data_IF_674704956286
#
_entry.id   IF_674704956286
#
_cell.length_a   1.000
_cell.length_b   1.000
_cell.length_c   1.000
_cell.angle_alpha   90.00
_cell.angle_beta   90.00
_cell.angle_gamma   90.00
#
_symmetry.space_group_name_H-M   'P 1'
#
loop_
_entity.id
_entity.type
_entity.pdbx_description
1 polymer ?
#
# COMPACT_ATOMS: atom_id res chain seq x y z
N UNK A 1 -22.99 -10.76 1.52
CA UNK A 1 -21.78 -10.32 2.71
C UNK A 1 -22.05 -8.63 1.98
N UNK A 2 -21.73 -7.48 2.82
CA UNK A 2 -21.34 -6.67 2.47
C UNK A 2 -19.86 -6.34 2.34
N UNK A 3 -19.60 -6.02 1.48
CA UNK A 3 -17.46 -5.59 1.13
C UNK A 3 -17.25 -4.66 1.37
N UNK A 4 -16.14 -3.97 2.18
CA UNK A 4 -16.11 -2.81 2.71
C UNK A 4 -15.39 -1.98 1.50
N UNK A 5 -15.82 -0.93 0.90
CA UNK A 5 -14.93 0.04 0.15
C UNK A 5 -13.72 0.52 1.00
N UNK A 6 -13.85 1.04 1.87
CA UNK A 6 -13.05 2.09 2.18
C UNK A 6 -11.79 1.19 3.61
N UNK A 7 -10.88 0.84 3.54
CA UNK A 7 -10.08 0.57 4.18
C UNK A 7 -8.95 1.22 5.20
N UNK A 8 -9.08 1.80 6.49
CA UNK A 8 -7.89 2.79 6.94
C UNK A 8 -6.97 2.22 7.49
N UNK A 9 -5.94 2.21 6.94
CA UNK A 9 -4.66 1.42 7.51
C UNK A 9 -3.95 2.70 8.73
N UNK A 10 -2.59 2.24 9.53
CA UNK A 10 -1.92 2.39 10.22
C UNK A 10 -0.65 2.68 9.57
N UNK A 11 -0.50 3.30 8.44
CA UNK A 11 0.75 3.75 7.79
C UNK A 11 1.32 4.55 8.56
N UNK A 12 2.82 4.56 8.42
CA UNK A 12 3.16 6.06 8.68
C UNK A 12 4.18 7.16 8.14
N UNK A 13 2.84 6.94 7.04
CA UNK A 13 3.32 7.91 5.96
C UNK A 13 2.97 9.54 6.27
N UNK A 14 2.12 9.57 7.15
CA UNK A 14 1.83 10.95 7.58
C UNK A 14 3.21 11.84 8.43
N UNK A 15 3.11 13.27 8.20
CA UNK A 15 3.96 13.48 9.60
C UNK A 15 3.08 14.05 10.71
N UNK A 16 2.05 13.51 11.08
CA UNK A 16 1.91 13.11 12.68
C UNK A 16 1.84 12.00 12.86
N UNK A 17 2.95 12.22 14.06
CA UNK A 17 3.36 10.89 14.51
C UNK A 17 1.97 10.42 15.50
N UNK A 18 1.66 9.17 15.21
CA UNK A 18 -0.15 8.34 16.62
C UNK A 18 0.91 7.38 16.86
N UNK A 19 1.12 7.25 18.31
CA UNK A 19 1.38 5.64 19.33
C UNK A 19 0.67 4.95 18.90
N UNK A 20 1.17 3.75 19.85
CA UNK A 20 0.05 2.45 19.32
C UNK A 20 -0.76 2.11 20.10
N UNK A 21 -0.49 3.53 21.28
CA UNK A 21 -1.95 3.67 22.26
C UNK A 21 -3.09 4.81 21.79
N UNK A 22 -2.18 5.10 21.20
CA UNK A 22 -3.51 6.43 20.37
C UNK A 22 -4.38 5.99 19.22
N UNK A 23 -3.58 4.61 18.51
CA UNK A 23 -4.12 3.82 17.73
C UNK A 23 -6.01 3.63 17.57
N UNK A 24 -6.24 3.02 19.11
CA UNK A 24 -7.34 3.07 19.17
C UNK A 24 -8.36 3.85 18.82
N UNK A 25 -7.85 4.98 19.26
CA UNK A 25 -8.68 6.20 19.05
C UNK A 25 -9.06 6.81 17.56
N UNK A 26 -7.74 6.73 17.13
CA UNK A 26 -7.77 6.52 15.63
C UNK A 26 -8.23 5.69 14.60
N UNK A 27 -8.90 4.19 14.81
CA UNK A 27 -9.43 3.13 14.62
C UNK A 27 -11.18 4.18 14.62
N UNK A 28 -11.41 4.48 15.60
CA UNK A 28 -12.99 4.80 15.79
C UNK A 28 -12.84 5.81 15.01
N UNK A 29 -11.93 6.69 15.11
CA UNK A 29 -12.19 7.89 14.42
C UNK A 29 -12.69 8.26 12.65
N UNK A 30 -11.67 6.90 12.12
CA UNK A 30 -11.69 6.09 11.40
C UNK A 30 -13.27 5.85 10.44
N UNK A 31 -13.94 5.45 11.47
CA UNK A 31 -15.38 4.80 11.66
C UNK A 31 -15.91 6.42 11.48
N UNK A 32 -16.03 6.91 12.14
CA UNK A 32 -16.92 7.85 12.40
C UNK A 32 -17.05 9.20 11.47
N UNK A 33 -15.19 9.42 11.40
CA UNK A 33 -15.51 11.19 10.91
C UNK A 33 -15.09 10.67 8.99
N UNK A 34 -13.92 9.77 8.80
CA UNK A 34 -13.67 9.39 7.21
C UNK A 34 -14.38 8.47 7.30
N UNK A 35 -15.52 8.03 7.57
CA UNK A 35 -16.36 7.08 6.83
C UNK A 35 -15.67 5.91 6.32
N UNK A 36 -14.85 5.27 6.81
CA UNK A 36 -14.35 3.62 6.74
C UNK A 36 -14.81 2.73 7.29
N UNK A 37 -15.31 1.81 6.26
CA UNK A 37 -15.83 0.57 6.76
C UNK A 37 -15.11 -0.13 7.33
N UNK A 38 -13.59 -0.40 6.92
CA UNK A 38 -12.91 -1.27 7.81
C UNK A 38 -11.90 -0.77 8.27
N UNK A 39 -11.15 -0.86 9.28
CA UNK A 39 -9.60 -0.55 9.78
C UNK A 39 -8.90 -1.58 9.94
N UNK A 40 -7.56 -1.53 9.36
CA UNK A 40 -6.55 -2.13 9.02
C UNK A 40 -5.66 -1.83 10.35
N UNK A 41 -5.90 -3.42 11.60
CA UNK A 41 -4.43 -3.16 12.55
C UNK A 41 -3.50 -3.91 12.21
N UNK A 42 -2.21 -3.05 12.27
CA UNK A 42 -1.49 -3.26 11.45
C UNK A 42 0.35 -4.18 12.76
N UNK A 43 0.78 -5.12 12.03
CA UNK A 43 1.16 -6.07 13.43
C UNK A 43 2.60 -6.32 12.46
N UNK A 44 2.74 -5.82 11.33
CA UNK A 44 4.14 -5.80 10.23
C UNK A 44 4.98 -4.90 10.51
N UNK A 45 5.81 -5.31 11.43
CA UNK A 45 7.35 -4.44 11.20
C UNK A 45 6.99 -3.64 12.86
N UNK A 46 5.39 -3.57 13.49
CA UNK A 46 5.21 -2.48 14.27
C UNK A 46 5.11 -2.82 15.65
N UNK A 47 5.10 -2.40 16.61
CA UNK A 47 5.26 -3.11 18.35
C UNK A 47 3.88 -2.70 18.85
N UNK A 48 3.31 -3.03 17.76
CA UNK A 48 1.47 -2.88 18.24
C UNK A 48 0.69 -4.24 19.26
N UNK A 49 0.25 -3.28 20.33
CA UNK A 49 -0.40 -4.44 21.24
C UNK A 49 -1.49 -5.25 20.61
N UNK A 50 -1.25 -6.99 21.27
CA UNK A 50 -2.18 -7.71 20.44
C UNK A 50 -3.38 -7.61 21.12
N UNK A 51 -3.56 -6.74 22.14
CA UNK A 51 -4.99 -6.39 22.49
C UNK A 51 -5.96 -5.62 21.66
N UNK A 52 -5.19 -4.86 20.54
CA UNK A 52 -5.69 -3.87 19.48
C UNK A 52 -6.73 -3.92 18.75
N UNK A 53 -7.05 -5.03 18.77
CA UNK A 53 -8.06 -5.39 17.86
C UNK A 53 -9.50 -5.55 18.65
N UNK A 54 -9.24 -6.27 19.92
CA UNK A 54 -10.21 -6.33 21.11
C UNK A 54 -10.69 -4.50 21.62
N UNK A 55 -9.50 -4.14 21.33
CA UNK A 55 -9.83 -2.95 22.34
C UNK A 55 -10.42 -1.69 21.11
N UNK A 56 -10.46 -1.54 19.74
CA UNK A 56 -11.26 -1.26 18.66
C UNK A 56 -12.51 -1.63 19.44
N UNK A 57 -12.39 -2.99 19.08
CA UNK A 57 -13.87 -3.86 19.18
C UNK A 57 -14.58 -2.82 20.44
N UNK A 58 -14.27 -2.85 21.67
CA UNK A 58 -14.49 -2.43 22.94
C UNK A 58 -14.77 -0.97 22.68
N UNK A 59 -14.07 -0.35 22.03
CA UNK A 59 -14.43 1.81 22.07
C UNK A 59 -15.94 1.65 20.88
N UNK A 60 -15.18 1.09 19.88
CA UNK A 60 -16.44 0.66 18.80
C UNK A 60 -18.10 0.49 19.04
N UNK A 61 -18.68 -0.46 19.51
CA UNK A 61 -19.32 -1.22 20.29
C UNK A 61 -19.85 0.35 21.44
N UNK A 62 -19.21 0.25 22.35
CA UNK A 62 -19.16 1.42 23.38
C UNK A 62 -19.99 2.56 22.87
N UNK A 63 -19.24 2.92 21.14
CA UNK A 63 -20.33 4.00 20.63
C UNK A 63 -21.34 3.74 19.86
N UNK A 64 -21.85 2.39 19.77
CA UNK A 64 -22.78 2.06 18.92
C UNK A 64 -22.71 1.47 17.58
N UNK A 65 -21.36 1.09 17.28
CA UNK A 65 -21.04 1.03 15.63
C UNK A 65 -21.30 -0.14 15.43
N UNK A 66 -22.16 -0.28 14.45
CA UNK A 66 -22.65 -1.77 13.53
C UNK A 66 -21.04 -2.69 13.57
N UNK A 67 -20.59 -2.88 14.27
CA UNK A 67 -19.29 -3.45 13.84
C UNK A 67 -19.59 -5.40 13.11
N UNK A 68 -19.19 -5.82 12.51
CA UNK A 68 -19.65 -7.19 11.89
C UNK A 68 -20.50 -6.87 10.71
N UNK A 69 -20.99 -6.01 10.68
CA UNK A 69 -22.10 -5.75 9.80
C UNK A 69 -22.13 -4.31 8.70
N UNK A 70 -21.54 -3.46 8.85
CA UNK A 70 -21.19 -2.18 8.41
C UNK A 70 -19.76 -1.67 8.95
N UNK A 71 -19.21 -1.98 9.74
CA UNK A 71 -17.51 -1.61 10.06
C UNK A 71 -17.03 -2.85 10.62
N UNK A 72 -15.63 -3.11 10.11
CA UNK A 72 -14.94 -4.27 10.22
C UNK A 72 -13.84 -4.46 10.81
N UNK A 73 -12.47 -4.55 11.48
CA UNK A 73 -11.51 -4.74 12.02
C UNK A 73 -10.65 -6.15 11.15
N UNK A 74 -9.82 -5.60 10.49
CA UNK A 74 -9.10 -6.77 9.77
C UNK A 74 -7.50 -6.81 10.01
N UNK A 75 -6.88 -7.53 10.91
CA UNK A 75 -5.29 -7.74 11.34
C UNK A 75 -4.76 -8.09 10.47
N UNK A 76 -3.45 -7.11 10.12
CA UNK A 76 -1.95 -7.66 9.12
C UNK A 76 -1.63 -8.02 9.73
N UNK A 77 -1.35 -9.41 9.84
CA UNK A 77 -0.15 -10.63 10.17
C UNK A 77 1.05 -10.32 9.82
N UNK A 78 2.47 -10.81 10.64
CA UNK A 78 3.26 -10.98 10.04
C UNK A 78 3.64 -12.27 9.37
N UNK A 79 4.33 -12.13 8.28
CA UNK A 79 4.64 -13.49 7.25
C UNK A 79 5.20 -14.21 8.15
N UNK A 80 4.91 -15.43 8.26
CA UNK A 80 6.01 -16.38 9.48
C UNK A 80 7.44 -16.82 9.13
N UNK A 81 7.38 -16.32 7.30
CA UNK A 81 8.78 -16.80 6.20
C UNK A 81 9.81 -16.00 6.93
N UNK A 82 8.62 -14.33 6.65
CA UNK A 82 9.84 -13.03 6.69
C UNK A 82 10.42 -12.45 8.24
N UNK A 83 9.13 -12.51 9.12
CA UNK A 83 9.05 -12.38 10.63
C UNK A 83 9.18 -13.45 11.86
N UNK A 84 9.33 -13.32 12.43
CA UNK A 84 9.17 -14.25 13.44
C UNK A 84 7.78 -14.71 13.84
N UNK A 85 8.20 -16.31 14.01
CA UNK A 85 6.96 -16.88 13.69
C UNK A 85 6.09 -16.75 15.15
N UNK A 86 6.07 -16.62 16.31
CA UNK A 86 5.77 -16.30 17.51
C UNK A 86 5.02 -14.89 16.74
N UNK A 87 5.76 -13.72 16.52
CA UNK A 87 4.66 -12.09 16.17
C UNK A 87 3.73 -12.83 15.34
N UNK A 88 3.66 -13.74 14.20
CA UNK A 88 2.11 -14.39 13.41
C UNK A 88 1.56 -15.26 14.24
N UNK A 89 1.95 -15.67 15.45
CA UNK A 89 1.14 -16.75 15.96
C UNK A 89 0.35 -15.79 17.04
N UNK A 90 0.57 -14.78 17.48
CA UNK A 90 0.43 -14.04 18.84
C UNK A 90 -0.59 -13.06 17.91
N UNK A 91 -0.28 -12.48 16.83
CA UNK A 91 -1.24 -11.63 15.76
C UNK A 91 -2.71 -12.36 15.04
N UNK A 92 -2.61 -13.62 15.16
CA UNK A 92 -3.85 -14.50 14.92
C UNK A 92 -4.32 -15.00 16.00
N UNK A 93 -3.56 -14.82 17.30
CA UNK A 93 -4.71 -15.39 18.45
C UNK A 93 -5.57 -13.92 18.93
N UNK A 94 -4.84 -12.70 18.97
CA UNK A 94 -5.25 -10.94 18.91
C UNK A 94 -6.58 -11.55 17.95
N UNK A 95 -6.77 -11.65 16.81
CA UNK A 95 -7.65 -11.23 15.75
C UNK A 95 -9.03 -12.30 16.16
N UNK A 96 -8.35 -14.05 16.52
CA UNK A 96 -9.75 -14.97 17.24
C UNK A 96 -10.37 -13.99 18.48
N UNK A 97 -9.37 -13.64 19.56
CA UNK A 97 -9.92 -12.95 20.65
C UNK A 97 -10.90 -12.26 20.47
N UNK A 98 -10.28 -10.93 19.45
CA UNK A 98 -11.04 -10.40 19.27
C UNK A 98 -13.07 -10.39 19.31
N UNK A 99 -12.79 -11.39 18.09
CA UNK A 99 -14.14 -12.23 17.65
C UNK A 99 -14.68 -13.17 18.89
N UNK A 100 -14.23 -13.44 20.04
CA UNK A 100 -14.83 -14.07 21.22
C UNK A 100 -14.87 -12.73 22.15
N UNK A 101 -14.37 -11.35 21.94
CA UNK A 101 -15.06 -10.40 22.92
C UNK A 101 -16.45 -9.53 21.82
N UNK A 102 -16.34 -9.49 20.74
CA UNK A 102 -17.11 -9.20 19.62
C UNK A 102 -18.60 -9.95 20.34
N UNK A 103 -18.68 -11.04 20.33
CA UNK A 103 -19.57 -11.77 20.22
C UNK A 103 -20.03 -11.97 21.62
N UNK A 104 -19.65 -12.39 22.69
CA UNK A 104 -20.18 -12.12 23.78
C UNK A 104 -20.63 -10.84 24.19
N UNK A 105 -20.14 -9.74 23.64
CA UNK A 105 -20.21 -8.10 24.17
C UNK A 105 -21.84 -7.60 23.39
N UNK A 106 -21.86 -8.19 22.22
CA UNK A 106 -23.12 -7.75 20.91
C UNK A 106 -23.51 -8.85 20.07
N UNK A 107 -22.80 -10.37 20.06
CA UNK A 107 -23.28 -11.48 19.45
C UNK A 107 -22.67 -11.17 17.88
N UNK A 108 -21.63 -10.26 17.45
CA UNK A 108 -20.99 -9.94 16.14
C UNK A 108 -19.75 -10.70 16.03
N UNK A 109 -19.19 -10.46 14.99
CA UNK A 109 -18.22 -10.97 14.39
C UNK A 109 -17.39 -9.80 14.16
N UNK A 110 -16.94 -9.28 15.01
CA UNK A 110 -15.76 -7.99 14.56
C UNK A 110 -14.56 -8.15 13.42
N UNK A 111 -13.79 -9.09 13.18
CA UNK A 111 -12.84 -9.85 12.41
C UNK A 111 -13.35 -10.77 11.54
N UNK A 112 -13.78 -10.46 10.10
CA UNK A 112 -13.81 -11.63 9.26
C UNK A 112 -12.60 -11.77 8.81
N UNK A 113 -12.01 -10.84 8.53
CA UNK A 113 -10.17 -10.97 7.36
C UNK A 113 -9.15 -10.93 8.33
N UNK A 114 -8.28 -11.46 8.22
CA UNK A 114 -7.09 -11.37 8.45
C UNK A 114 -5.69 -11.05 7.00
N UNK A 115 -5.01 -10.04 6.62
CA UNK A 115 -4.44 -9.38 6.01
C UNK A 115 -3.34 -9.94 5.75
N UNK A 116 -2.63 -11.40 5.07
CA UNK A 116 -1.19 -11.53 5.06
C UNK A 116 -0.12 -11.08 4.14
N UNK A 117 0.65 -10.19 4.26
CA UNK A 117 1.57 -9.95 3.51
C UNK A 117 2.59 -10.70 3.12
N UNK A 118 2.91 -10.19 1.69
CA UNK A 118 4.04 -10.95 1.34
C UNK A 118 3.72 -12.54 0.87
N UNK A 119 2.50 -12.45 0.56
CA UNK A 119 2.27 -13.95 -0.09
C UNK A 119 2.46 -14.16 -1.10
N UNK A 120 3.83 -14.87 -0.88
CA UNK A 120 4.93 -15.44 -1.92
C UNK A 120 4.37 -16.87 -2.63
N UNK A 121 4.05 -17.62 -2.22
CA UNK A 121 3.50 -19.02 -2.04
C UNK A 121 2.20 -19.33 -1.46
N UNK A 122 1.51 -20.90 -1.82
CA UNK A 122 0.39 -21.11 -1.86
C UNK A 122 0.73 -21.80 0.06
N UNK A 123 1.81 -22.53 0.25
CA UNK A 123 2.55 -23.43 0.96
C UNK A 123 2.26 -22.49 2.59
N UNK A 124 2.54 -21.28 2.60
CA UNK A 124 2.21 -20.09 3.27
C UNK A 124 0.77 -20.08 3.44
N UNK A 125 -0.13 -20.03 2.78
CA UNK A 125 -1.54 -19.90 2.77
C UNK A 125 -2.20 -20.68 3.76
N UNK A 126 -1.81 -21.61 3.21
CA UNK A 126 -2.22 -22.98 4.19
C UNK A 126 -1.74 -23.57 5.50
N UNK A 127 -0.99 -23.02 5.81
CA UNK A 127 0.29 -22.53 7.75
C UNK A 127 -0.79 -21.80 7.75
N UNK A 128 -0.81 -20.67 7.56
CA UNK A 128 -1.77 -19.54 8.59
C UNK A 128 -3.48 -19.96 8.09
N UNK A 129 -3.97 -20.32 7.66
CA UNK A 129 -5.01 -21.29 7.62
C UNK A 129 -5.14 -22.17 8.41
N UNK A 130 -4.11 -23.15 8.60
CA UNK A 130 -4.24 -24.06 9.82
C UNK A 130 -4.03 -23.68 11.28
N UNK A 131 -3.11 -22.67 11.38
CA UNK A 131 -2.89 -21.86 12.47
C UNK A 131 -4.20 -21.16 13.07
N UNK A 132 -4.67 -20.13 12.18
CA UNK A 132 -5.77 -19.59 12.54
C UNK A 132 -7.24 -20.72 12.90
N UNK A 133 -7.34 -21.87 12.05
CA UNK A 133 -8.40 -23.11 12.55
C UNK A 133 -7.98 -23.45 13.80
N UNK A 134 -6.64 -23.75 13.85
CA UNK A 134 -6.50 -24.35 15.48
C UNK A 134 -6.73 -23.36 16.61
N UNK A 135 -6.66 -21.96 16.61
CA UNK A 135 -6.76 -21.14 17.55
C UNK A 135 -8.54 -20.77 17.96
N UNK A 136 -9.08 -20.49 16.23
CA UNK A 136 -10.43 -20.87 16.66
C UNK A 136 -11.35 -21.96 17.19
N UNK A 137 -10.80 -22.88 17.11
CA UNK A 137 -10.98 -24.53 18.08
C UNK A 137 -10.80 -24.18 19.17
N UNK A 138 -9.15 -24.19 19.58
CA UNK A 138 -9.74 -23.97 20.94
C UNK A 138 -10.48 -23.10 21.71
N UNK A 139 -10.62 -22.25 21.02
CA UNK A 139 -11.66 -21.15 21.66
C UNK A 139 -13.19 -21.22 22.02
N UNK A 140 -13.53 -22.02 20.65
CA UNK A 140 -14.88 -22.67 20.82
C UNK A 140 -14.78 -23.85 21.94
N UNK A 141 -13.74 -24.32 22.31
CA UNK A 141 -13.95 -25.46 23.20
C UNK A 141 -13.68 -25.29 24.71
N UNK A 142 -13.30 -23.97 24.44
CA UNK A 142 -13.48 -23.32 25.79
C UNK A 142 -14.96 -22.47 25.87
N UNK A 143 -16.19 -22.56 24.94
CA UNK A 143 -17.13 -21.66 25.20
C UNK A 143 -17.27 -20.44 24.60
N UNK A 144 -15.91 -20.09 23.98
CA UNK A 144 -15.19 -18.48 23.37
C UNK A 144 -15.48 -17.79 22.68
N UNK A 145 -15.85 -18.61 21.67
CA UNK A 145 -16.34 -18.55 20.80
C UNK A 145 -17.28 -19.60 19.88
N UNK A 146 -18.28 -18.92 18.43
CA UNK A 146 -18.74 -20.08 18.27
C UNK A 146 -18.00 -20.57 17.25
N UNK A 147 -18.33 -21.81 16.67
CA UNK A 147 -17.59 -22.84 15.79
C UNK A 147 -17.89 -22.61 14.57
N UNK A 148 -19.21 -21.49 14.13
CA UNK A 148 -18.66 -21.02 12.81
C UNK A 148 -18.64 -20.14 12.47
N UNK A 149 -17.31 -19.37 13.50
CA UNK A 149 -17.00 -17.97 13.30
C UNK A 149 -15.32 -18.13 12.65
N UNK A 150 -15.54 -18.72 11.42
CA UNK A 150 -14.65 -18.37 10.18
C UNK A 150 -14.19 -17.45 10.00
N UNK A 151 -12.41 -17.26 10.23
CA UNK A 151 -11.87 -16.10 9.24
C UNK A 151 -11.10 -16.17 8.26
N UNK A 152 -11.31 -15.42 7.49
CA UNK A 152 -10.63 -15.88 6.19
C UNK A 152 -9.09 -14.90 5.78
N UNK A 153 -8.70 -15.60 5.54
CA UNK A 153 -7.29 -14.89 4.59
C UNK A 153 -7.89 -13.41 3.38
N UNK A 154 -6.95 -12.81 3.69
CA UNK A 154 -6.72 -11.52 2.21
C UNK A 154 -5.17 -11.79 2.01
N UNK A 155 -4.94 -12.43 0.96
CA UNK A 155 -3.48 -12.27 0.68
C UNK A 155 -2.81 -10.95 -0.10
N UNK A 156 -1.90 -10.54 0.09
CA UNK A 156 -1.42 -9.05 0.10
C UNK A 156 -0.43 -9.59 -0.62
N UNK A 157 -0.63 -8.92 -2.12
CA UNK A 157 0.77 -9.12 -3.21
C UNK A 157 1.18 -8.08 -3.31
N UNK A 158 2.51 -7.72 -3.29
CA UNK A 158 3.27 -6.42 -3.69
C UNK A 158 4.44 -6.19 -4.11
N UNK A 159 4.47 -7.33 -5.33
CA UNK A 159 5.64 -7.46 -6.17
C UNK A 159 4.83 -7.46 -7.91
N UNK A 160 5.76 -6.37 -8.52
CA UNK A 160 5.11 -6.28 -10.08
C UNK A 160 5.00 -7.82 -10.75
N UNK A 161 6.21 -8.62 -10.28
CA UNK A 161 6.18 -9.52 -11.73
C UNK A 161 5.28 -10.74 -10.94
N UNK A 162 5.22 -11.13 -9.55
CA UNK A 162 3.71 -12.11 -9.34
C UNK A 162 2.45 -11.00 -9.57
N UNK A 163 2.16 -10.16 -9.32
CA UNK A 163 0.72 -9.09 -10.24
C UNK A 163 0.58 -9.38 -11.32
N UNK A 164 1.35 -9.35 -12.41
CA UNK A 164 0.85 -9.93 -13.19
C UNK A 164 0.79 -11.27 -13.77
N UNK A 165 0.84 -12.14 -13.00
CA UNK A 165 1.11 -13.19 -12.73
C UNK A 165 -0.22 -14.00 -11.66
N UNK A 166 -1.30 -12.87 -11.78
CA UNK A 166 -2.41 -13.22 -10.73
C UNK A 166 -3.63 -14.16 -10.62
N UNK A 167 -3.48 -14.56 -11.98
CA UNK A 167 -5.00 -15.09 -12.03
C UNK A 167 -4.09 -16.40 -11.77
N UNK A 168 -2.80 -17.07 -12.38
CA UNK A 168 -2.71 -18.48 -11.84
C UNK A 168 -2.54 -18.89 -10.21
N UNK A 169 -1.95 -17.69 -9.67
CA UNK A 169 -1.65 -17.91 -8.32
C UNK A 169 -3.46 -17.25 -7.37
N UNK A 170 -4.50 -16.77 -7.80
CA UNK A 170 -5.82 -16.77 -7.18
C UNK A 170 -5.98 -18.63 -7.30
N UNK A 171 -6.18 -19.06 -8.79
CA UNK A 171 -6.23 -20.54 -9.13
C UNK A 171 -6.25 -21.21 -8.27
N UNK A 172 -4.61 -21.20 -8.02
CA UNK A 172 -3.79 -21.76 -6.66
C UNK A 172 -4.47 -21.87 -5.49
N UNK A 173 -4.28 -20.61 -5.03
CA UNK A 173 -5.44 -20.40 -3.48
C UNK A 173 -6.59 -21.23 -3.33
N UNK A 174 -7.23 -20.68 -4.27
CA UNK A 174 -8.77 -21.48 -4.14
C UNK A 174 -8.36 -22.93 -4.11
N UNK A 175 -7.19 -23.95 -4.70
CA UNK A 175 -7.45 -25.20 -4.57
C UNK A 175 -6.82 -25.66 -3.12
N UNK A 176 -5.79 -24.62 -2.72
CA UNK A 176 -5.38 -24.76 -1.75
C UNK A 176 -6.07 -24.83 -0.52
N UNK A 177 -7.30 -23.87 -0.56
CA UNK A 177 -8.21 -23.42 0.40
C UNK A 177 -8.32 -25.22 0.30
N UNK A 178 -9.10 -25.47 -0.38
CA UNK A 178 -10.55 -26.65 -0.64
C UNK A 178 -9.71 -28.15 -0.45
N UNK A 179 -8.02 -28.72 -0.41
CA UNK A 179 -7.56 -29.26 0.10
C UNK A 179 -7.18 -29.24 1.57
N UNK A 180 -7.12 -27.76 2.08
CA UNK A 180 -7.34 -27.37 3.65
C UNK A 180 -9.04 -27.86 4.39
N UNK A 181 -9.60 -28.28 3.35
CA UNK A 181 -10.91 -28.23 3.93
C UNK A 181 -11.67 -27.11 3.85
N UNK A 182 -11.76 -26.12 3.27
CA UNK A 182 -11.96 -24.56 3.36
C UNK A 182 -13.03 -24.16 2.15
N UNK A 183 -14.05 -23.84 1.65
CA UNK A 183 -15.46 -23.63 0.79
C UNK A 183 -15.23 -22.70 1.03
N UNK A 184 -14.56 -21.66 -0.48
CA UNK A 184 -14.08 -20.25 -0.44
C UNK A 184 -15.70 -19.87 -1.63
N UNK A 185 -16.14 -19.24 -1.33
CA UNK A 185 -17.23 -18.49 -2.00
C UNK A 185 -16.90 -17.36 -2.67
N UNK A 186 -16.10 -16.70 -1.72
CA UNK A 186 -15.49 -15.68 -2.39
C UNK A 186 -14.09 -15.30 -1.88
N UNK A 187 -13.54 -14.58 -2.28
CA UNK A 187 -11.95 -14.02 -1.53
C UNK A 187 -11.73 -12.85 -2.26
N UNK A 188 -11.14 -12.03 -0.75
CA UNK A 188 -10.02 -10.62 -1.18
C UNK A 188 -9.08 -11.30 -1.90
N UNK A 189 -8.36 -10.21 -2.35
CA UNK A 189 -7.42 -9.96 -3.08
C UNK A 189 -6.28 -8.80 -2.55
N UNK A 190 -5.62 -8.63 -2.02
CA UNK A 190 -4.72 -7.27 -2.10
C UNK A 190 -3.62 -6.76 -3.03
N UNK A 191 -3.96 -5.64 -3.28
CA UNK A 191 -2.28 -5.63 -4.13
C UNK A 191 -1.55 -4.40 -3.63
N UNK A 192 -0.67 -4.27 -3.59
CA UNK A 192 -0.30 -3.39 -2.94
C UNK A 192 1.29 -2.43 -3.71
N UNK A 193 0.87 -1.13 -4.12
CA UNK A 193 1.99 -0.49 -5.26
C UNK A 193 3.52 -0.39 -4.36
N UNK A 194 3.02 0.26 -3.34
CA UNK A 194 4.80 0.83 -2.13
C UNK A 194 5.62 0.27 -2.14
N UNK A 195 5.46 -1.35 -1.77
CA UNK A 195 6.74 -1.97 -1.63
C UNK A 195 7.39 -2.81 -3.01
N UNK A 196 6.25 -2.61 -3.77
CA UNK A 196 6.42 -2.93 -5.63
C UNK A 196 7.56 -1.76 -6.08
N UNK A 197 7.03 -0.81 -5.61
CA UNK A 197 7.39 0.93 -6.48
C UNK A 197 9.17 0.98 -5.82
N UNK A 198 9.14 0.23 -4.79
CA UNK A 198 10.26 0.45 -3.74
C UNK A 198 11.72 -0.59 -5.20
N UNK A 199 11.34 -1.87 -5.44
CA UNK A 199 11.61 -2.96 -5.90
C UNK A 199 11.94 -2.66 -7.45
N UNK A 200 10.91 -2.00 -8.26
CA UNK A 200 10.62 -2.59 -9.43
C UNK A 200 10.20 -0.84 -10.25
N UNK A 201 10.28 0.14 -9.63
CA UNK A 201 9.68 1.74 -10.19
C UNK A 201 8.24 1.82 -9.87
N UNK A 202 8.24 2.88 -10.33
CA UNK A 202 6.47 3.24 -10.57
C UNK A 202 5.83 2.52 -11.59
N UNK A 203 6.38 2.52 -12.53
CA UNK A 203 5.97 2.47 -14.18
C UNK A 203 5.75 0.82 -14.06
N UNK A 204 6.75 0.46 -13.79
CA UNK A 204 6.23 -1.08 -13.61
C UNK A 204 5.36 -1.75 -12.81
N UNK A 205 5.48 -1.11 -11.39
CA UNK A 205 4.38 -1.07 -10.63
C UNK A 205 2.59 -1.02 -11.01
N UNK A 206 2.74 0.38 -11.43
CA UNK A 206 1.25 0.72 -12.15
C UNK A 206 0.96 -0.23 -13.31
N UNK A 207 1.46 -0.36 -14.04
CA UNK A 207 1.79 -0.93 -15.22
C UNK A 207 0.87 -2.92 -14.78
N UNK A 208 1.74 -3.35 -14.09
CA UNK A 208 1.67 -4.63 -13.13
C UNK A 208 0.05 -4.25 -12.39
N UNK A 209 -0.27 -3.50 -11.93
CA UNK A 209 -1.69 -2.88 -11.41
C UNK A 209 -2.73 -3.54 -12.06
N UNK A 210 -2.69 -2.42 -13.11
CA UNK A 210 -3.40 -2.19 -14.65
C UNK A 210 -3.88 -3.66 -15.35
N UNK A 211 -2.38 -4.39 -15.18
CA UNK A 211 -2.86 -6.06 -15.50
C UNK A 211 -3.97 -6.76 -14.85
N UNK A 212 -3.10 -6.76 -13.12
CA UNK A 212 -3.97 -7.47 -11.97
C UNK A 212 -5.17 -6.95 -12.23
N UNK A 213 -5.75 -5.79 -12.07
CA UNK A 213 -7.16 -5.43 -12.06
C UNK A 213 -7.91 -6.02 -13.21
N UNK A 214 -7.15 -6.01 -14.74
CA UNK A 214 -8.02 -6.34 -15.75
C UNK A 214 -7.79 -8.02 -15.48
N UNK A 215 -7.28 -8.77 -15.35
CA UNK A 215 -6.83 -10.43 -15.14
C UNK A 215 -8.13 -10.70 -13.84
N UNK A 216 -8.23 -10.56 -13.02
CA UNK A 216 -9.45 -10.27 -11.79
C UNK A 216 -10.62 -9.39 -12.60
N UNK A 217 -10.99 -8.81 -13.49
CA UNK A 217 -12.03 -8.61 -14.05
C UNK A 217 -12.63 -9.63 -15.16
N UNK A 218 -11.33 -10.75 -15.84
CA UNK A 218 -12.11 -11.80 -16.53
C UNK A 218 -12.34 -13.03 -15.63
N UNK A 219 -11.14 -13.19 -14.62
CA UNK A 219 -11.48 -14.14 -13.82
C UNK A 219 -13.29 -14.09 -13.66
N UNK A 220 -13.56 -13.15 -12.61
CA UNK A 220 -14.90 -13.04 -12.06
C UNK A 220 -15.81 -12.99 -13.50
N UNK A 221 -15.75 -12.59 -14.60
CA UNK A 221 -16.84 -12.48 -15.20
C UNK A 221 -16.75 -14.03 -16.06
N UNK A 222 -16.03 -14.94 -15.99
CA UNK A 222 -15.96 -16.43 -16.36
C UNK A 222 -16.98 -17.31 -14.98
N UNK A 223 -16.99 -16.54 -14.25
CA UNK A 223 -17.85 -16.66 -13.00
C UNK A 223 -17.61 -17.63 -12.25
N UNK A 224 -16.37 -18.74 -12.57
CA UNK A 224 -15.78 -19.70 -11.55
C UNK A 224 -15.05 -19.18 -10.20
N UNK A 225 -14.73 -17.85 -9.98
CA UNK A 225 -14.34 -17.51 -9.15
C UNK A 225 -15.01 -16.02 -8.88
N UNK A 226 -14.93 -15.80 -7.36
CA UNK A 226 -15.64 -14.47 -7.20
C UNK A 226 -15.04 -13.98 -6.05
N UNK A 227 -13.89 -12.97 -7.37
CA UNK A 227 -13.31 -12.13 -6.50
C UNK A 227 -12.87 -10.13 -6.19
N UNK A 228 -12.44 -9.75 -4.99
CA UNK A 228 -12.60 -8.63 -4.83
C UNK A 228 -11.84 -8.09 -4.33
N UNK A 229 -10.72 -6.93 -5.34
CA UNK A 229 -9.30 -6.56 -5.33
C UNK A 229 -9.57 -5.32 -3.91
N UNK A 230 -8.74 -5.26 -3.59
CA UNK A 230 -8.47 -4.04 -2.53
C UNK A 230 -7.34 -3.83 -3.50
N UNK A 231 -7.02 -2.74 -3.43
CA UNK A 231 -5.89 -1.55 -3.83
C UNK A 231 -5.36 -0.87 -2.50
N UNK A 232 -4.06 -1.03 -2.74
CA UNK A 232 -3.00 -0.55 -1.43
C UNK A 232 -2.28 0.97 -2.20
N UNK A 233 -2.96 1.56 -1.84
CA UNK A 233 -1.81 3.05 -2.53
C UNK A 233 -2.14 4.45 -1.51
N UNK A 234 -0.98 5.26 -1.58
CA UNK A 234 -0.73 6.23 -0.83
C UNK A 234 -1.03 7.38 -2.07
N UNK A 235 -0.67 8.91 -0.94
CA UNK A 235 -0.64 9.57 -1.77
C UNK A 235 0.44 10.24 -2.60
N UNK A 236 1.69 9.85 -2.24
CA UNK A 236 2.92 10.06 -3.39
C UNK A 236 2.60 9.53 -4.81
N UNK A 237 2.80 9.66 -5.73
CA UNK A 237 2.53 8.70 -7.25
C UNK A 237 3.08 8.10 -6.88
N UNK A 238 3.99 8.04 -6.48
CA UNK A 238 5.53 6.65 -7.02
C UNK A 238 4.43 5.45 -5.86
N UNK A 239 3.57 5.87 -4.77
CA UNK A 239 2.89 4.93 -4.26
C UNK A 239 1.15 4.82 -4.75
N UNK A 240 1.03 4.75 -5.85
CA UNK A 240 -0.18 5.02 -6.93
C UNK A 240 -0.92 6.26 -6.75
N UNK A 241 -1.12 7.70 -5.69
CA UNK A 241 -1.39 8.21 -5.96
C UNK A 241 -3.03 8.55 -5.57
N UNK A 242 -3.61 7.61 -5.07
CA UNK A 242 -4.87 7.68 -5.19
C UNK A 242 -5.20 8.18 -4.29
N UNK A 243 -4.87 8.27 -2.56
CA UNK A 243 -4.95 9.26 -1.44
C UNK A 243 -4.66 10.78 -1.87
N UNK A 244 -4.13 10.85 -2.92
CA UNK A 244 -4.09 12.67 -3.02
C UNK A 244 -4.53 12.99 -3.60
N UNK A 245 -5.04 14.45 -3.08
CA UNK A 245 -6.15 15.51 -3.12
C UNK A 245 -6.07 15.84 -4.88
N UNK A 246 -4.73 15.80 -5.19
CA UNK A 246 -4.72 16.37 -7.06
C UNK A 246 -4.82 15.32 -7.77
N UNK A 247 -4.52 14.08 -7.73
CA UNK A 247 -4.62 13.11 -8.25
C UNK A 247 -5.00 11.73 -8.23
N UNK A 248 -6.25 11.86 -7.11
CA UNK A 248 -7.34 10.64 -6.93
C UNK A 248 -7.86 10.59 -8.09
N UNK A 249 -8.85 11.54 -8.38
CA UNK A 249 -9.19 11.38 -9.80
C UNK A 249 -9.43 10.54 -10.85
N UNK A 250 -7.58 11.10 -11.69
CA UNK A 250 -7.40 10.41 -12.54
C UNK A 250 -7.17 8.82 -12.36
N UNK A 251 -6.30 8.68 -11.07
CA UNK A 251 -5.78 7.45 -10.35
C UNK A 251 -7.11 6.97 -9.73
N UNK A 252 -7.81 7.32 -9.40
CA UNK A 252 -9.54 6.15 -9.35
C UNK A 252 -10.11 5.35 -10.56
N UNK A 253 -9.63 6.49 -11.81
CA UNK A 253 -9.84 6.14 -13.32
C UNK A 253 -8.78 4.75 -13.71
N UNK A 254 -7.43 5.49 -13.40
CA UNK A 254 -6.34 4.33 -13.92
C UNK A 254 -6.59 3.20 -13.34
N UNK A 255 -6.63 3.02 -12.16
CA UNK A 255 -6.92 1.54 -11.24
C UNK A 255 -8.25 1.49 -11.39
N UNK A 256 -9.00 1.13 -11.85
CA UNK A 256 -10.49 1.10 -12.08
C UNK A 256 -10.46 -0.42 -11.78
N UNK A 257 -11.44 -1.08 -11.10
CA UNK A 257 -11.80 -2.45 -11.26
C UNK A 257 -11.39 -3.01 -9.36
N UNK A 258 -11.07 -2.28 -8.76
CA UNK A 258 -11.37 -2.51 -7.64
C UNK A 258 -12.48 -2.09 -6.88
N UNK A 259 -12.49 -3.17 -5.73
CA UNK A 259 -13.82 -3.02 -4.52
C UNK A 259 -13.72 -2.22 -3.29
N UNK A 260 -12.41 -2.31 -2.95
CA UNK A 260 -12.00 -1.70 -1.32
C UNK A 260 -10.54 -0.90 -1.92
N UNK A 261 -10.18 0.26 -1.79
CA UNK A 261 -9.20 0.80 -1.71
C UNK A 261 -9.06 1.53 -0.14
N UNK A 262 -7.41 1.42 0.09
CA UNK A 262 -6.93 2.23 1.62
C UNK A 262 -6.65 3.62 1.55
N UNK A 263 -7.48 3.77 2.56
CA UNK A 263 -7.33 5.33 3.35
C UNK A 263 -5.95 5.79 4.16
N UNK A 264 -4.89 5.94 3.92
CA UNK A 264 -3.93 6.24 4.22
C UNK A 264 -3.59 7.26 5.45
N UNK A 265 -2.90 7.45 6.47
CA UNK A 265 -2.76 8.02 7.33
C UNK A 265 -2.31 10.09 7.06
N UNK A 266 -1.77 9.83 5.93
CA UNK A 266 -1.44 11.37 5.21
C UNK A 266 -2.84 12.38 4.44
N UNK A 267 -3.15 11.96 3.96
CA UNK A 267 -4.66 12.22 3.44
C UNK A 267 -5.90 12.79 4.40
N UNK A 268 -5.53 11.87 5.88
CA UNK A 268 -6.52 12.12 7.09
C UNK A 268 -5.60 13.22 7.52
N UNK A 269 -4.19 13.48 7.58
CA UNK A 269 -3.81 14.58 8.84
C UNK A 269 -2.71 16.08 7.77
N UNK A 270 -2.43 15.10 7.34
CA UNK A 270 -1.57 16.31 6.37
C UNK A 270 -2.19 17.24 5.12
N UNK A 271 -3.86 16.95 5.26
CA UNK A 271 -4.12 17.33 4.30
C UNK A 271 -5.37 17.88 4.69
N UNK A 272 -6.31 18.97 4.24
CA UNK A 272 -7.58 19.63 4.98
C UNK A 272 -8.62 18.66 4.65
N UNK A 273 -9.86 18.24 5.34
CA UNK A 273 -10.90 17.52 5.44
C UNK A 273 -11.65 17.48 4.55
N UNK A 274 -11.76 18.92 3.82
CA UNK A 274 -12.76 19.16 2.24
C UNK A 274 -11.85 18.29 1.26
N UNK A 275 -10.08 18.42 1.60
CA UNK A 275 -9.42 17.64 0.72
C UNK A 275 -9.49 16.10 0.61
N UNK A 276 -9.82 15.51 2.13
CA UNK A 276 -10.23 14.16 2.11
C UNK A 276 -11.60 13.93 1.41
N UNK A 277 -12.37 14.85 1.55
CA UNK A 277 -13.76 14.52 0.65
C UNK A 277 -13.74 14.09 -0.92
N UNK A 278 -12.95 15.51 -1.38
CA UNK A 278 -12.49 14.92 -2.62
C UNK A 278 -12.11 13.67 -3.11
N UNK A 279 -10.89 13.29 -2.40
CA UNK A 279 -10.22 11.84 -2.40
C UNK A 279 -11.63 10.86 -2.06
N UNK A 280 -12.40 10.64 -1.26
CA UNK A 280 -12.84 9.90 -0.68
C UNK A 280 -14.12 9.43 -1.65
N UNK A 281 -14.57 11.05 -2.60
CA UNK A 281 -15.87 10.93 -3.60
C UNK A 281 -15.17 10.19 -5.15
N UNK A 282 -13.81 10.31 -5.23
CA UNK A 282 -13.17 10.09 -6.00
C UNK A 282 -12.70 8.29 -6.11
N UNK A 283 -12.39 7.75 -5.08
CA UNK A 283 -12.90 6.22 -4.59
C UNK A 283 -13.40 5.97 -5.10
N UNK A 284 -15.06 6.23 -3.96
CA UNK A 284 -16.28 5.65 -4.24
C UNK A 284 -17.16 5.89 -5.37
N UNK A 285 -16.65 6.94 -6.32
CA UNK A 285 -16.97 6.68 -7.83
C UNK A 285 -16.85 5.66 -8.71
N UNK A 286 -17.88 4.94 -9.32
CA UNK A 286 -18.03 4.01 -10.13
C UNK A 286 -17.15 4.34 -11.46
N UNK A 287 -16.35 3.27 -11.67
CA UNK A 287 -15.48 3.57 -12.93
C UNK A 287 -15.55 1.68 -13.05
N UNK A 288 -15.66 1.93 -14.61
CA UNK A 288 -15.58 0.32 -15.45
C UNK A 288 -14.25 -0.11 -15.09
N UNK A 289 -14.00 -1.48 -14.98
CA UNK A 289 -12.89 -2.29 -15.36
C UNK A 289 -11.92 -1.61 -16.96
N UNK A 290 -11.36 -1.48 -16.50
CA UNK A 290 -10.22 -1.11 -18.07
C UNK A 290 -9.79 -2.73 -18.44
N UNK A 291 -10.01 -2.47 -19.65
CA UNK A 291 -9.51 -3.93 -20.68
C UNK A 291 -8.51 -3.40 -21.11
N UNK A 292 -7.58 -3.23 -21.13
CA UNK A 292 -6.46 -2.61 -21.68
C UNK A 292 -4.95 -3.99 -21.55
N UNK A 293 -4.62 -4.31 -23.10
CA UNK A 293 -3.45 -4.80 -23.26
C UNK A 293 -2.71 -4.00 -22.69
N UNK A 294 -1.70 -4.74 -21.12
CA UNK A 294 -0.52 -4.69 -21.21
C UNK A 294 0.42 -5.52 -20.82
N UNK A 295 2.01 -5.45 -22.11
CA UNK A 295 2.68 -6.34 -22.34
C UNK A 295 3.56 -6.61 -21.04
N UNK A 296 3.79 -7.70 -20.80
CA UNK A 296 4.78 -8.16 -19.52
C UNK A 296 6.20 -7.73 -20.05
N UNK A 297 6.46 -7.41 -21.21
CA UNK A 297 7.98 -6.89 -21.79
C UNK A 297 7.55 -5.26 -21.10
N UNK A 298 7.12 -4.60 -21.31
CA UNK A 298 7.17 -3.00 -20.56
C UNK A 298 7.32 -3.34 -19.36
N UNK A 299 6.17 -4.15 -18.47
CA UNK A 299 7.02 -3.57 -16.68
C UNK A 299 8.13 -4.73 -16.91
N UNK A 300 8.82 -5.78 -17.21
CA UNK A 300 10.08 -6.01 -17.26
C UNK A 300 10.95 -5.10 -17.69
N UNK A 301 10.60 -4.18 -18.97
CA UNK A 301 11.95 -3.07 -18.77
C UNK A 301 12.04 -1.88 -17.92
N UNK A 302 10.64 -1.50 -17.48
CA UNK A 302 10.54 -0.39 -16.91
C UNK A 302 11.34 -0.88 -15.27
N UNK A 303 11.05 -1.99 -15.16
CA UNK A 303 11.93 -2.50 -13.72
C UNK A 303 13.11 -2.89 -13.97
N UNK A 304 14.06 -3.07 -14.94
CA UNK A 304 15.04 -3.18 -15.34
C UNK A 304 16.11 -1.82 -15.22
N UNK A 305 15.34 -0.82 -15.69
CA UNK A 305 15.64 0.85 -16.19
C UNK A 305 15.77 0.98 -14.90
N UNK A 306 14.72 1.19 -14.25
CA UNK A 306 14.74 1.61 -12.57
C UNK A 306 16.00 1.20 -11.67
N UNK A 307 15.80 -0.40 -11.55
CA UNK A 307 17.11 -0.67 -11.04
C UNK A 307 18.66 -0.38 -11.52
N UNK A 308 18.76 -0.02 -12.35
CA UNK A 308 19.77 0.51 -13.35
C UNK A 308 20.23 1.64 -12.78
N UNK A 309 18.78 2.57 -12.79
CA UNK A 309 19.14 4.08 -12.51
C UNK A 309 19.55 4.46 -10.71
N UNK A 310 18.95 3.44 -9.97
CA UNK A 310 18.65 4.21 -8.62
C UNK A 310 20.10 2.79 -8.34
N UNK A 311 20.62 1.90 -8.71
CA UNK A 311 22.00 1.18 -8.30
C UNK A 311 23.30 1.98 -7.97
N UNK A 312 23.79 3.34 -8.58
CA UNK A 312 24.48 4.14 -7.95
C UNK A 312 24.17 4.94 -6.81
N UNK A 313 22.82 4.96 -6.82
CA UNK A 313 22.73 6.17 -5.60
C UNK A 313 22.14 5.30 -4.23
N UNK A 314 22.11 4.00 -4.13
CA UNK A 314 21.32 3.20 -3.20
C UNK A 314 22.06 3.40 -1.64
N UNK A 315 23.91 3.40 -1.66
CA UNK A 315 24.34 3.87 -0.79
C UNK A 315 24.07 5.43 -0.13
N UNK A 316 23.82 6.57 -1.31
CA UNK A 316 23.41 7.13 -0.69
C UNK A 316 22.13 8.00 -0.12
N UNK A 317 21.46 7.13 -0.60
CA UNK A 317 19.49 6.79 -0.05
C UNK A 317 19.68 6.06 1.15
N UNK A 318 20.89 4.95 1.73
CA UNK A 318 20.44 4.40 2.79
C UNK A 318 21.17 5.68 4.33
N UNK A 319 22.30 6.55 3.64
CA UNK A 319 22.52 7.35 4.41
C UNK A 319 21.42 8.34 4.74
N UNK A 320 21.00 9.18 4.09
CA UNK A 320 19.59 10.24 3.93
C UNK A 320 18.61 9.83 5.08
N UNK A 321 18.25 8.37 4.39
CA UNK A 321 17.03 7.73 5.50
C UNK A 321 17.14 7.95 6.87
N UNK A 322 18.37 8.28 7.51
CA UNK A 322 18.41 8.28 8.91
C UNK A 322 17.88 10.18 9.31
N UNK A 323 17.91 11.05 8.12
CA UNK A 323 16.90 12.15 8.17
C UNK A 323 15.26 11.89 7.90
N UNK A 324 14.93 10.81 7.90
CA UNK A 324 13.63 10.52 8.09
C UNK A 324 13.17 10.38 9.50
N UNK A 325 11.70 11.20 10.22
CA UNK A 325 11.40 10.34 10.93
C UNK A 325 10.31 9.35 11.12
N UNK A 326 10.33 8.80 12.11
CA UNK A 326 9.64 7.57 12.15
C UNK A 326 8.04 8.37 12.84
N UNK A 327 7.13 8.17 12.34
CA UNK A 327 5.65 8.42 12.50
C UNK A 327 5.10 7.46 13.42
N UNK A 328 5.11 6.19 13.42
CA UNK A 328 4.96 5.50 14.35
C UNK A 328 6.00 4.48 15.06
N UNK A 329 5.18 3.70 16.08
CA UNK A 329 6.13 2.96 16.91
C UNK A 329 6.25 1.04 15.76
N UNK A 330 7.32 1.58 15.44
CA UNK A 330 7.64 0.39 14.73
C UNK A 330 8.98 -0.33 14.97
N UNK A 331 9.23 -1.05 14.61
CA UNK A 331 10.86 -1.91 14.34
C UNK A 331 11.73 -1.41 13.45
N UNK A 332 13.03 -1.24 13.62
CA UNK A 332 13.74 -0.82 12.76
C UNK A 332 13.80 -1.10 11.78
N UNK A 333 13.73 -0.25 10.23
CA UNK A 333 14.28 -0.94 9.24
C UNK A 333 15.41 -1.47 8.92
N UNK A 334 16.15 -1.35 9.47
CA UNK A 334 17.59 -2.39 9.78
C UNK A 334 17.00 -4.01 9.87
N UNK A 335 16.36 -4.08 10.88
CA UNK A 335 16.13 -5.65 11.38
C UNK A 335 15.15 -6.12 10.04
N UNK A 336 13.87 -5.40 9.74
CA UNK A 336 12.98 -5.68 9.20
C UNK A 336 12.74 -4.82 7.40
N UNK A 337 14.26 -4.87 6.58
CA UNK A 337 14.19 -4.09 5.69
C UNK A 337 13.98 -4.55 4.11
N UNK A 338 13.98 -3.98 3.20
CA UNK A 338 13.51 -4.45 1.80
C UNK A 338 15.37 -4.89 1.06
N UNK A 339 14.89 -5.94 0.57
CA UNK A 339 15.93 -6.60 -0.65
C UNK A 339 15.32 -5.97 -1.99
N UNK A 340 16.17 -5.48 -2.54
CA UNK A 340 15.99 -5.59 -3.87
C UNK A 340 17.13 -6.15 -4.93
N UNK A 341 16.40 -7.49 -5.55
CA UNK A 341 17.02 -8.13 -6.40
C UNK A 341 18.08 -7.87 -7.14
N UNK A 342 19.25 -8.29 -6.95
CA UNK A 342 20.86 -8.15 -7.46
C UNK A 342 21.42 -6.56 -7.13
N UNK A 343 21.02 -6.01 -5.68
CA UNK A 343 21.28 -5.12 -5.14
C UNK A 343 21.72 -5.96 -3.62
N UNK A 344 22.84 -5.87 -2.93
CA UNK A 344 23.83 -6.42 -1.92
C UNK A 344 22.73 -5.76 -0.65
N UNK A 345 22.49 -4.50 -0.95
CA UNK A 345 21.49 -3.68 0.29
C UNK A 345 20.65 -3.95 0.98
N UNK A 346 20.20 -3.54 2.10
CA UNK A 346 18.93 -3.84 2.22
C UNK A 346 18.45 -1.89 1.90
N UNK A 347 17.09 -1.68 1.52
CA UNK A 347 16.89 0.04 1.59
C UNK A 347 15.57 0.03 2.55
N UNK A 348 15.39 1.20 3.03
CA UNK A 348 14.29 1.22 3.93
C UNK A 348 13.02 0.83 3.22
N UNK A 349 11.98 1.01 3.82
CA UNK A 349 11.07 0.55 3.99
C UNK A 349 10.08 1.75 3.04
N UNK A 350 9.36 1.35 2.42
CA UNK A 350 8.63 2.32 1.46
C UNK A 350 8.31 3.75 1.67
N UNK A 351 8.00 3.87 2.70
CA UNK A 351 7.83 5.26 3.44
C UNK A 351 9.08 5.89 3.06
N UNK A 352 10.37 5.66 3.95
CA UNK A 352 11.51 5.96 4.28
C UNK A 352 12.13 6.30 2.77
N UNK A 353 12.08 5.64 1.99
CA UNK A 353 12.91 5.28 0.91
C UNK A 353 11.96 6.40 0.14
N UNK A 354 10.75 6.33 -0.01
CA UNK A 354 9.80 7.60 -1.06
C UNK A 354 10.57 8.95 0.03
N UNK A 355 10.05 9.09 0.60
CA UNK A 355 10.59 10.25 2.01
C UNK A 355 12.01 10.86 1.24
N UNK A 356 13.12 9.89 1.48
CA UNK A 356 14.46 10.38 1.16
C UNK A 356 14.82 10.40 -0.19
N UNK A 357 13.64 9.81 -0.96
CA UNK A 357 14.07 10.45 -2.73
C UNK A 357 13.58 11.85 -2.45
N UNK A 358 12.38 12.57 -2.33
CA UNK A 358 11.87 13.95 -2.11
C UNK A 358 12.95 14.64 -1.03
N UNK A 359 13.53 14.03 0.13
CA UNK A 359 14.78 15.10 0.27
C UNK A 359 15.86 14.93 -0.15
N UNK A 360 16.06 13.86 -1.16
CA UNK A 360 17.37 14.17 -2.00
C UNK A 360 17.12 15.01 -2.87
N UNK A 361 16.16 15.72 -3.15
CA UNK A 361 15.77 16.53 -4.62
C UNK A 361 14.43 16.40 -5.74
N UNK A 362 15.15 14.70 -5.54
CA UNK A 362 14.17 13.89 -6.96
C UNK A 362 13.04 12.79 -5.76
N UNK A 363 11.50 13.42 -6.43
CA UNK A 363 10.48 13.00 -6.21
C UNK A 363 11.04 11.37 -7.04
N UNK A 364 10.21 10.53 -5.96
CA UNK A 364 10.69 8.75 -6.54
C UNK A 364 10.24 8.56 -7.98
N UNK A 365 8.64 9.16 -8.36
CA UNK A 365 8.73 8.71 -9.52
C UNK A 365 9.25 8.97 -10.95
N UNK A 366 9.79 10.34 -10.64
CA UNK A 366 10.96 10.73 -11.63
C UNK A 366 12.19 9.92 -11.99
N UNK A 367 12.32 8.80 -11.20
CA UNK A 367 13.49 8.11 -11.12
C UNK A 367 12.95 6.73 -12.59
N UNK A 368 11.68 6.90 -13.41
CA UNK A 368 11.10 6.05 -14.16
C UNK A 368 12.17 6.70 -15.62
N UNK A 369 12.82 8.03 -15.39
CA UNK A 369 12.79 8.84 -16.64
C UNK A 369 13.79 7.71 -17.86
N UNK A 370 14.34 6.55 -17.26
CA UNK A 370 15.17 6.14 -18.29
C UNK A 370 14.15 5.07 -18.94
N UNK A 371 12.86 4.75 -18.58
CA UNK A 371 11.86 3.69 -19.21
C UNK A 371 10.79 5.11 -20.01
N UNK A 372 10.63 6.46 -19.92
CA UNK A 372 10.10 6.63 -20.33
C UNK A 372 10.56 7.41 -21.62
N UNK A 373 12.38 7.45 -21.87
CA UNK A 373 12.94 7.54 -22.77
C UNK A 373 12.99 6.44 -23.80
N UNK A 374 13.15 5.19 -23.17
CA UNK A 374 13.03 4.26 -23.99
C UNK A 374 11.93 3.88 -24.60
N UNK A 375 10.48 4.24 -24.33
CA UNK A 375 9.22 3.68 -24.08
C UNK A 375 9.03 5.54 -25.77
N UNK A 376 10.04 6.57 -25.45
CA UNK A 376 9.48 7.37 -26.54
C UNK A 376 10.91 6.81 -27.99
N UNK A 377 11.85 6.42 -27.90
CA UNK A 377 12.60 6.02 -28.34
C UNK A 377 12.25 4.78 -29.29
N UNK A 378 11.08 3.83 -28.91
CA UNK A 378 10.75 2.77 -29.36
C UNK A 378 9.22 3.23 -30.19
N UNK A 379 8.76 3.90 -30.00
CA UNK A 379 7.48 4.46 -30.16
C UNK A 379 6.44 3.59 -29.98
N UNK A 380 6.57 3.59 -28.47
CA UNK A 380 5.84 3.06 -27.85
C UNK A 380 4.79 3.45 -26.34
N UNK A 381 5.63 4.99 -26.60
CA UNK A 381 5.10 6.13 -25.58
C UNK A 381 3.34 5.69 -25.31
N UNK A 382 2.86 6.02 -26.14
CA UNK A 382 1.45 6.64 -26.42
C UNK A 382 0.37 5.50 -25.96
N UNK A 383 1.17 4.21 -25.97
CA UNK A 383 0.61 2.92 -25.90
C UNK A 383 0.75 2.71 -23.97
N UNK A 384 2.01 3.10 -23.76
CA UNK A 384 2.26 3.48 -21.71
C UNK A 384 1.37 4.27 -21.62
N UNK A 385 1.31 5.42 -22.06
CA UNK A 385 0.17 6.60 -21.51
C UNK A 385 -0.96 6.17 -22.01
N UNK A 386 -1.64 5.22 -22.69
CA UNK A 386 -2.72 4.91 -22.61
C UNK A 386 -3.33 4.11 -21.82
N UNK A 387 -2.52 2.93 -21.33
CA UNK A 387 -2.47 1.93 -20.28
C UNK A 387 -1.86 2.72 -18.85
N UNK A 388 -1.73 4.01 -18.68
CA UNK A 388 -1.05 4.37 -17.47
C UNK A 388 -1.69 6.14 -17.88
N UNK A 389 -2.78 6.55 -18.05
CA UNK A 389 -3.20 7.76 -18.33
C UNK A 389 -3.18 9.10 -17.23
N UNK A 390 -3.02 8.59 -15.86
CA UNK A 390 -2.34 9.77 -15.21
C UNK A 390 -0.94 10.18 -14.99
N UNK A 391 -0.04 9.62 -16.02
CA UNK A 391 1.41 9.40 -15.82
C UNK A 391 1.98 10.97 -16.17
N UNK A 392 1.30 11.91 -17.10
CA UNK A 392 1.72 13.33 -17.01
C UNK A 392 0.84 14.19 -16.05
N UNK A 393 0.10 13.42 -15.52
CA UNK A 393 -0.34 14.88 -14.10
C UNK A 393 0.11 14.52 -13.07
N UNK A 394 1.02 13.25 -12.98
CA UNK A 394 1.57 12.22 -12.15
C UNK A 394 2.87 13.36 -12.09
N UNK A 395 3.57 13.30 -13.43
CA UNK A 395 5.03 13.76 -13.67
C UNK A 395 4.90 15.64 -13.38
N UNK A 396 3.74 16.23 -13.89
CA UNK A 396 3.47 17.47 -13.37
C UNK A 396 3.40 17.98 -11.69
N UNK A 397 2.64 17.31 -11.28
CA UNK A 397 2.10 17.38 -9.70
C UNK A 397 3.92 16.62 -9.24
N UNK A 398 4.94 15.72 -9.79
CA UNK A 398 6.57 15.77 -9.00
C UNK A 398 6.90 16.89 -9.32
N UNK A 399 7.11 17.42 -10.38
CA UNK A 399 7.58 18.36 -10.58
C UNK A 399 7.83 19.67 -10.18
N UNK A 400 6.82 20.06 -9.39
CA UNK A 400 6.61 20.85 -7.89
C UNK A 400 7.56 20.44 -6.99
N UNK A 401 7.93 19.40 -6.69
CA UNK A 401 8.99 18.97 -5.54
C UNK A 401 10.05 18.37 -6.45
N UNK A 402 10.50 18.86 -7.51
CA UNK A 402 11.74 18.40 -7.98
C UNK A 402 13.10 19.28 -7.59
N UNK A 403 14.21 19.11 -7.07
CA UNK A 403 14.68 20.46 -6.89
C UNK A 403 16.12 20.06 -7.67
N UNK A 404 16.44 20.77 -9.27
CA UNK A 404 17.29 19.95 -9.95
C UNK A 404 18.60 20.16 -9.16
N UNK A 405 19.31 21.51 -8.59
CA UNK A 405 20.47 21.92 -8.04
C UNK A 405 20.39 21.06 -6.54
N UNK A 406 19.48 20.55 -5.83
CA UNK A 406 20.06 20.02 -4.70
C UNK A 406 20.13 18.37 -5.38
N UNK A 407 19.21 18.22 -6.38
CA UNK A 407 19.49 16.49 -6.98
C UNK A 407 21.55 16.63 -7.45
N UNK A 408 21.73 17.61 -8.08
CA UNK A 408 22.93 17.64 -9.10
C UNK A 408 24.04 17.75 -7.95
N UNK A 409 23.57 18.79 -6.66
CA UNK A 409 24.19 18.74 -5.22
C UNK A 409 24.69 17.45 -4.37
N UNK A 410 23.59 16.93 -4.54
CA UNK A 410 23.34 15.02 -3.83
C UNK A 410 23.18 13.95 -3.84
N UNK A 411 23.31 13.55 -5.98
CA UNK A 411 23.25 12.79 -6.43
C UNK A 411 24.58 12.70 -7.70
N UNK A 412 24.44 13.84 -8.46
CA UNK A 412 25.68 14.22 -9.43
C UNK A 412 24.24 14.63 -10.67
N UNK A 413 24.94 14.96 -11.34
CA UNK A 413 24.39 15.31 -12.74
C UNK A 413 23.68 14.23 -14.00
N UNK A 414 24.08 13.22 -13.44
CA UNK A 414 23.36 11.90 -14.10
C UNK A 414 21.73 11.47 -14.32
N UNK A 415 21.26 11.72 -12.87
CA UNK A 415 20.21 11.56 -12.58
C UNK A 415 19.36 13.16 -13.25
N UNK A 416 19.54 14.16 -13.18
CA UNK A 416 19.17 14.69 -14.02
C UNK A 416 19.18 15.47 -14.78
N UNK A 417 19.55 14.76 -16.12
CA UNK A 417 20.09 14.57 -17.30
C UNK A 417 19.03 13.98 -17.85
N UNK A 418 18.44 12.68 -17.20
CA UNK A 418 17.92 11.79 -17.34
C UNK A 418 16.42 12.24 -17.11
N UNK A 419 16.16 12.90 -16.22
CA UNK A 419 14.97 13.51 -15.33
C UNK A 419 14.66 14.55 -16.72
N UNK A 420 15.73 15.39 -17.17
CA UNK A 420 14.94 16.77 -17.82
C UNK A 420 14.93 16.20 -18.87
N UNK A 421 15.43 14.93 -19.48
CA UNK A 421 15.42 14.91 -20.68
C UNK A 421 13.69 14.22 -20.92
N UNK A 422 13.51 13.17 -19.68
CA UNK A 422 11.87 13.14 -19.58
C UNK A 422 10.84 14.12 -19.39
N UNK A 423 10.89 14.77 -18.99
CA UNK A 423 10.47 16.23 -18.74
C UNK A 423 10.28 16.66 -20.60
N UNK A 424 11.20 16.73 -20.85
CA UNK A 424 10.94 17.69 -22.60
C UNK A 424 10.37 16.31 -23.23
N UNK A 425 10.48 15.17 -23.29
CA UNK A 425 9.55 13.95 -24.06
C UNK A 425 8.31 14.34 -23.59
N UNK A 426 8.05 14.22 -22.19
CA UNK A 426 6.52 14.25 -22.00
C UNK A 426 5.92 15.58 -22.03
N UNK A 427 6.59 16.92 -22.85
CA UNK A 427 6.13 18.28 -22.60
C UNK A 427 5.56 18.64 -21.65
N UNK A 428 6.59 18.43 -20.30
CA UNK A 428 6.50 19.45 -19.19
C UNK A 428 7.57 20.12 -18.72
N UNK A 429 6.61 21.16 -18.63
CA UNK A 429 7.82 22.40 -18.08
C UNK A 429 7.64 22.63 -16.60
N UNK A 430 8.75 22.11 -15.66
CA UNK A 430 9.06 21.59 -14.19
C UNK A 430 8.42 23.22 -13.85
N UNK A 431 7.35 22.82 -12.80
CA UNK A 431 7.20 24.18 -11.65
C UNK A 431 7.39 24.00 -10.30
N UNK A 432 8.33 24.41 -10.05
CA UNK A 432 9.15 24.13 -8.66
C UNK A 432 8.16 25.21 -7.63
N UNK A 433 7.60 24.37 -6.33
CA UNK A 433 7.15 24.85 -5.07
C UNK A 433 8.01 25.65 -4.55
N UNK A 434 8.39 27.27 -4.71
CA UNK A 434 9.33 27.85 -4.36
C UNK A 434 9.61 28.06 -3.09
N UNK A 435 8.38 27.92 -2.04
CA UNK A 435 8.35 27.77 -0.35
C UNK A 435 9.30 26.33 -0.19
N UNK A 436 8.65 25.30 -0.58
CA UNK A 436 9.50 23.85 -0.56
C UNK A 436 11.02 23.92 -1.42
N UNK A 437 11.37 24.56 -2.35
CA UNK A 437 12.72 24.17 -2.78
C UNK A 437 13.27 24.96 -1.74
N UNK A 438 13.01 26.53 -1.64
CA UNK A 438 13.60 26.99 -0.40
C UNK A 438 13.99 26.50 1.16
N UNK A 439 13.43 25.79 1.39
CA UNK A 439 13.66 24.63 2.63
C UNK A 439 14.32 23.71 2.15
N UNK A 440 14.30 23.26 1.53
CA UNK A 440 14.83 21.58 0.70
C UNK A 440 16.13 22.24 0.85
N UNK A 441 16.76 23.11 0.13
CA UNK A 441 17.77 23.62 0.09
C UNK A 441 18.84 23.56 1.00
N UNK A 442 18.26 23.99 2.14
CA UNK A 442 18.43 24.69 3.78
C UNK A 442 18.60 23.00 4.33
N UNK A 443 18.00 21.77 4.06
CA UNK A 443 17.59 20.80 4.80
C UNK A 443 18.29 19.73 4.64
N UNK A 444 18.46 19.29 6.50
CA UNK A 444 19.70 18.85 6.81
C UNK A 444 19.23 17.50 7.92
N UNK A 445 17.82 17.83 8.79
CA UNK A 445 17.82 17.55 10.02
C UNK A 445 16.27 16.97 10.11
N UNK A 446 15.76 15.96 10.67
CA UNK A 446 14.62 15.47 11.00
C UNK A 446 13.13 16.52 10.84
N UNK A 447 13.21 17.87 11.95
CA UNK A 447 12.06 18.48 12.12
C UNK A 447 12.39 19.27 9.96
N UNK A 448 13.10 19.27 9.37
CA UNK A 448 12.71 20.02 8.16
C UNK A 448 12.52 18.36 7.20
N UNK A 449 12.74 17.92 7.11
CA UNK A 449 11.83 16.41 6.95
C UNK A 449 10.27 16.31 6.64
N UNK A 450 9.92 16.69 8.51
CA UNK A 450 8.45 16.79 8.92
C UNK A 450 7.70 18.04 8.24
N UNK A 451 8.61 19.38 7.84
CA UNK A 451 7.86 20.62 7.32
C UNK A 451 7.92 20.41 5.92
N UNK A 452 8.77 19.93 5.19
CA UNK A 452 8.75 19.08 3.82
C UNK A 452 7.43 18.36 3.16
N UNK A 453 7.18 17.19 4.25
CA UNK A 453 5.99 16.64 4.25
C UNK A 453 5.26 17.41 4.24
N UNK A 454 4.78 18.33 5.36
CA UNK A 454 3.18 18.94 5.54
C UNK A 454 3.21 20.11 4.21
N UNK A 455 4.13 20.49 3.48
CA UNK A 455 3.96 21.30 2.19
C UNK A 455 3.73 20.15 1.36
N UNK A 456 4.03 18.88 1.00
CA UNK A 456 3.89 18.33 -0.07
C UNK A 456 2.22 17.44 0.43
N UNK A 457 1.50 17.60 1.80
CA UNK A 457 0.35 16.86 2.49
C UNK A 457 0.75 15.16 2.55
N UNK A 458 2.25 14.54 2.87
CA UNK A 458 2.65 13.62 2.95
C UNK A 458 3.89 13.48 3.16
N UNK A 459 4.24 12.75 3.86
CA UNK A 459 5.80 12.48 4.50
C UNK A 459 6.38 11.61 3.55
N UNK A 460 6.12 10.50 3.00
CA UNK A 460 6.34 9.51 1.77
C UNK A 460 5.43 8.12 1.76
#
# INVERSE_FOLDING_TARGET
>A
MYIPCLMCTQHPDSTVKITAGEEVDEAVVAFLAYGCDEVMVDYEGKATPYSQPRDVASKALALGLPLGERFFITPRVPNPRLEDFERSMLSLEAAVLANSYSQRAAGVQAVKWVVLPMTEDVETMAFVYKALDMKARDLAELNAVKRDSSIELIPLVEDAMRQIKIESFIKALFRTAAQSGRILEHMRIFLGISDSAVRHGHMASALAMVKALGQISEINRDGEFKISPIVGMGSPPFRGGLNNPHLAVPEAAQYAGYKTATIQSAVRYDVSYAEYQKVREAILSVYTPRRLHVEEAWITKASELYREAIRPYIGKIAELANAIPSTRDRVSWREYGRVIEGVEWRVPRAIVYTATWYFAGVPPTLLDARFIAWAYKNDLLDDVLRALPATVEEWKFESRFYSRERAEKTLGGEIVKDIDNAFDILGIKPEPDRTYITLLNSADTQPHAIALGRIRGFLG
#
